data_IF_238403625933
#
_entry.id   IF_238403625933
#
_cell.length_a   1.000
_cell.length_b   1.000
_cell.length_c   1.000
_cell.angle_alpha   90.00
_cell.angle_beta   90.00
_cell.angle_gamma   90.00
#
_symmetry.space_group_name_H-M   'P 1'
#
loop_
_entity.id
_entity.type
_entity.pdbx_description
1 polymer ?
#
# COMPACT_ATOMS: atom_id res chain seq x y z
N UNK A 1 0.63 9.28 -7.20
CA UNK A 1 0.16 9.94 -8.09
C UNK A 1 0.94 10.32 -9.50
N UNK A 2 1.63 10.78 -9.02
CA UNK A 2 2.60 11.42 -10.27
C UNK A 2 3.00 10.45 -11.54
N UNK A 3 2.63 8.72 -11.58
CA UNK A 3 2.56 8.09 -12.51
C UNK A 3 1.55 8.05 -13.25
N UNK A 4 0.08 8.21 -12.85
CA UNK A 4 -1.12 8.55 -13.18
C UNK A 4 -1.15 9.80 -13.94
N UNK A 5 -1.03 11.19 -12.67
CA UNK A 5 -1.27 12.09 -13.82
C UNK A 5 -0.68 13.11 -14.48
N UNK A 6 0.72 12.19 -14.60
CA UNK A 6 1.54 13.08 -15.54
C UNK A 6 1.24 12.75 -17.18
N UNK A 7 1.27 11.27 -16.90
CA UNK A 7 0.77 11.02 -18.37
C UNK A 7 -0.83 11.29 -18.88
N UNK A 8 -1.62 11.60 -17.67
CA UNK A 8 -3.43 12.21 -18.50
C UNK A 8 -3.03 13.78 -18.53
N UNK A 9 -2.24 14.26 -17.84
CA UNK A 9 -1.98 15.92 -18.35
C UNK A 9 -1.30 16.08 -19.75
N UNK A 10 -0.29 15.14 -19.80
CA UNK A 10 0.93 15.50 -21.20
C UNK A 10 -0.06 14.56 -23.18
N UNK A 11 -0.66 13.63 -22.46
CA UNK A 11 -1.69 12.85 -23.63
C UNK A 11 -0.30 11.91 -23.84
N UNK A 12 0.36 11.79 -22.87
CA UNK A 12 1.98 10.70 -23.22
C UNK A 12 1.11 9.40 -22.50
N UNK A 13 1.66 8.31 -23.30
CA UNK A 13 1.91 6.94 -22.94
C UNK A 13 2.68 6.98 -21.83
N UNK A 14 2.44 6.35 -20.71
CA UNK A 14 3.67 5.71 -19.89
C UNK A 14 3.79 4.46 -19.88
N UNK A 15 5.03 4.05 -19.82
CA UNK A 15 5.83 2.26 -19.64
C UNK A 15 5.35 2.35 -18.35
N UNK A 16 5.52 2.68 -17.20
CA UNK A 16 4.86 2.25 -15.84
C UNK A 16 3.77 2.08 -15.47
N UNK A 17 2.73 3.24 -16.18
CA UNK A 17 1.41 2.42 -16.19
C UNK A 17 0.80 1.64 -16.68
N UNK A 18 1.84 0.53 -17.65
CA UNK A 18 1.58 -1.22 -18.00
C UNK A 18 2.43 -1.89 -16.48
N UNK A 19 3.43 -1.28 -16.48
CA UNK A 19 4.54 -2.47 -16.19
C UNK A 19 3.79 -2.42 -14.34
N UNK A 20 3.70 -1.40 -13.75
CA UNK A 20 2.69 -1.55 -12.69
C UNK A 20 1.70 -2.64 -12.02
N UNK A 21 0.52 -2.34 -12.94
CA UNK A 21 -0.47 -3.14 -12.96
C UNK A 21 -0.15 -4.87 -13.24
N UNK A 22 0.72 -5.05 -14.18
CA UNK A 22 1.66 -6.30 -14.52
C UNK A 22 2.03 -6.96 -13.36
N UNK A 23 2.75 -6.46 -13.16
CA UNK A 23 3.72 -6.75 -11.71
C UNK A 23 2.74 -6.89 -10.54
N UNK A 24 1.72 -6.20 -10.14
CA UNK A 24 0.50 -6.57 -9.06
C UNK A 24 0.13 -7.22 -9.33
N UNK A 25 -0.67 -7.75 -10.97
CA UNK A 25 -1.23 -9.16 -10.91
C UNK A 25 0.01 -10.58 -11.05
N UNK A 26 0.85 -10.24 -11.32
CA UNK A 26 1.74 -11.46 -11.02
C UNK A 26 2.44 -11.96 -10.12
N UNK A 27 3.01 -10.35 -9.15
CA UNK A 27 3.82 -10.77 -7.91
C UNK A 27 2.99 -10.20 -6.69
N UNK A 28 1.64 -10.18 -7.00
CA UNK A 28 0.84 -9.47 -5.54
C UNK A 28 0.90 -7.57 -5.77
N UNK A 29 0.69 -7.41 -4.42
CA UNK A 29 1.20 -5.86 -4.06
C UNK A 29 2.08 -5.98 -3.27
N UNK A 30 3.23 -6.80 -3.86
CA UNK A 30 4.49 -6.48 -3.56
C UNK A 30 5.12 -4.98 -4.03
N UNK A 31 4.78 -4.52 -5.24
CA UNK A 31 5.02 -3.06 -5.50
C UNK A 31 5.28 -2.27 -4.65
N UNK A 32 4.44 -1.87 -3.92
CA UNK A 32 4.43 -0.79 -2.53
C UNK A 32 5.18 -0.91 -1.56
N UNK A 33 5.73 -2.24 -1.45
CA UNK A 33 6.46 -2.85 -0.03
C UNK A 33 8.01 -3.19 -0.68
N UNK A 34 8.45 -3.06 -1.62
CA UNK A 34 9.55 -3.68 -2.24
C UNK A 34 10.26 -2.57 -3.15
N UNK A 35 9.74 -1.41 -4.10
CA UNK A 35 10.00 -1.17 -5.20
C UNK A 35 9.78 0.54 -5.21
N UNK A 36 8.55 0.14 -4.37
CA UNK A 36 7.93 2.01 -4.29
C UNK A 36 8.53 2.76 -3.40
N UNK A 37 9.31 3.46 -3.60
CA UNK A 37 10.31 4.82 -3.38
C UNK A 37 9.30 5.49 -2.07
N UNK A 38 8.20 6.20 -2.43
CA UNK A 38 7.25 6.59 -1.62
C UNK A 38 6.86 5.41 -0.15
N UNK A 39 7.18 4.28 -0.74
CA UNK A 39 6.94 3.30 0.37
C UNK A 39 7.76 3.22 1.22
N UNK A 40 9.14 3.34 0.73
CA UNK A 40 10.33 3.22 1.47
C UNK A 40 10.57 4.38 2.29
N UNK A 41 10.17 5.82 2.21
CA UNK A 41 10.11 6.94 2.61
C UNK A 41 8.98 6.69 3.91
N UNK A 42 7.77 6.81 3.83
CA UNK A 42 7.11 6.57 4.40
C UNK A 42 7.26 5.45 5.77
N UNK A 43 7.55 3.90 5.02
CA UNK A 43 8.13 3.15 6.21
C UNK A 43 9.32 3.68 7.49
N UNK A 44 10.13 4.82 6.61
CA UNK A 44 11.64 5.08 7.51
C UNK A 44 10.94 6.37 8.25
N UNK A 45 9.75 6.78 8.19
CA UNK A 45 8.90 7.62 8.78
C UNK A 45 8.35 7.11 9.74
N UNK A 46 7.45 5.78 9.46
CA UNK A 46 6.71 4.74 10.24
C UNK A 46 8.00 5.08 11.92
N UNK A 47 9.36 4.17 11.35
CA UNK A 47 10.00 3.36 12.24
C UNK A 47 10.13 2.07 12.88
N UNK A 48 10.50 1.68 13.22
CA UNK A 48 10.47 0.18 13.99
C UNK A 48 9.82 0.12 14.58
N UNK A 49 9.60 0.79 15.87
CA UNK A 49 8.63 0.17 16.79
C UNK A 49 7.02 -0.17 16.26
N UNK A 50 6.34 -0.97 17.03
CA UNK A 50 5.28 -1.67 17.22
C UNK A 50 4.04 -0.36 16.67
N UNK A 51 3.12 -0.91 15.59
CA UNK A 51 1.86 0.17 15.30
C UNK A 51 1.35 0.12 16.57
N UNK A 52 0.36 1.92 16.26
CA UNK A 52 -0.38 1.95 16.83
C UNK A 52 -1.43 1.80 16.30
N UNK A 53 -2.89 1.64 16.80
CA UNK A 53 -4.03 1.28 16.40
C UNK A 53 -4.22 2.71 15.65
N UNK A 54 -5.24 2.71 14.29
CA UNK A 54 -5.97 4.18 13.69
C UNK A 54 -7.35 4.13 14.80
N UNK A 55 -7.45 5.86 15.15
CA UNK A 55 -8.38 6.07 15.84
C UNK A 55 -9.86 5.90 14.63
N UNK A 56 -10.99 5.45 15.36
CA UNK A 56 -12.20 5.28 14.32
C UNK A 56 -12.40 6.45 13.40
N UNK A 57 -11.92 7.43 13.65
CA UNK A 57 -12.00 8.79 12.66
C UNK A 57 -11.48 8.46 11.62
N UNK A 58 -9.95 8.12 11.44
CA UNK A 58 -9.26 8.31 10.88
C UNK A 58 -9.69 6.86 9.79
N UNK A 59 -9.81 5.81 10.17
CA UNK A 59 -10.55 4.37 9.28
C UNK A 59 -11.18 5.42 8.05
N UNK A 60 -12.09 5.97 8.71
CA UNK A 60 -12.88 6.51 6.86
C UNK A 60 -12.18 7.12 6.43
N UNK A 61 -11.25 8.02 7.12
CA UNK A 61 -9.99 8.63 5.91
C UNK A 61 -9.23 7.36 5.23
N UNK A 62 -9.17 6.45 6.25
CA UNK A 62 -8.34 5.29 5.25
C UNK A 62 -8.83 4.43 4.41
N UNK A 63 -10.65 4.22 4.47
CA UNK A 63 -11.03 3.85 3.42
C UNK A 63 -11.55 4.71 2.07
N UNK A 64 -11.87 6.03 2.54
CA UNK A 64 -12.42 7.01 0.78
C UNK A 64 -11.19 7.66 0.67
N UNK A 65 -10.03 8.19 1.44
CA UNK A 65 -8.94 8.95 1.37
C UNK A 65 -8.14 8.96 -0.10
N UNK A 66 -7.98 7.28 -0.21
CA UNK A 66 -7.36 7.81 -1.68
C UNK A 66 -8.01 7.70 -3.00
N UNK A 67 -9.35 7.51 -2.77
CA UNK A 67 -10.25 7.89 -3.72
C UNK A 67 -10.76 8.88 -3.95
N UNK A 68 -10.83 9.91 -2.92
CA UNK A 68 -11.04 11.70 -3.08
C UNK A 68 -9.24 12.00 -3.53
N UNK A 69 -8.01 12.02 -2.98
CA UNK A 69 -6.74 12.27 -3.39
C UNK A 69 -6.80 12.10 -5.22
N UNK A 70 -7.44 10.87 -5.76
CA UNK A 70 -7.29 10.13 -7.24
C UNK A 70 -8.27 10.96 -7.64
N UNK A 71 -9.25 11.35 -7.13
CA UNK A 71 -10.52 12.38 -8.15
C UNK A 71 -10.18 13.72 -8.01
N UNK A 72 -9.77 13.99 -6.93
CA UNK A 72 -9.11 15.60 -7.19
C UNK A 72 -7.86 15.91 -7.87
N UNK A 73 -7.26 14.89 -7.72
CA UNK A 73 -5.71 14.84 -9.03
C UNK A 73 -6.41 14.82 -10.13
N UNK A 74 -7.08 13.90 -10.64
CA UNK A 74 -7.70 13.63 -11.95
C UNK A 74 -8.35 14.93 -12.49
N UNK A 75 -9.61 15.66 -11.36
CA UNK A 75 -10.28 17.15 -12.18
C UNK A 75 -8.91 17.85 -11.96
N UNK A 76 -7.72 17.72 -11.47
CA UNK A 76 -7.11 19.00 -11.48
C UNK A 76 -5.77 18.65 -12.53
N UNK A 77 -5.75 17.75 -12.92
CA UNK A 77 -4.97 17.20 -13.88
C UNK A 77 -5.64 17.87 -15.35
N UNK A 78 -6.88 17.38 -15.37
CA UNK A 78 -7.81 17.68 -16.89
C UNK A 78 -8.39 19.08 -16.68
N UNK A 79 -8.40 19.92 -15.78
CA UNK A 79 -9.08 21.30 -15.45
C UNK A 79 -7.53 22.06 -16.23
N UNK A 80 -5.89 21.38 -15.32
CA UNK A 80 -4.56 22.63 -15.75
C UNK A 80 -4.70 22.15 -17.66
N UNK A 81 -4.76 20.84 -18.04
CA UNK A 81 -5.08 20.45 -19.45
C UNK A 81 -5.84 21.39 -20.23
N UNK A 82 -7.31 21.64 -20.07
CA UNK A 82 -8.60 22.55 -20.46
C UNK A 82 -7.51 24.02 -20.27
N UNK A 83 -7.49 24.30 -19.44
CA UNK A 83 -6.81 25.87 -19.42
C UNK A 83 -5.41 25.90 -20.43
N UNK A 84 -4.99 24.97 -21.10
CA UNK A 84 -3.73 25.70 -21.38
C UNK A 84 -2.53 25.49 -21.01
N UNK A 85 -2.27 25.00 -19.50
CA UNK A 85 -1.06 25.53 -18.93
C UNK A 85 -0.04 25.25 -19.28
N UNK A 86 1.20 26.30 -19.06
CA UNK A 86 2.55 25.98 -19.23
C UNK A 86 3.00 24.69 -18.46
N UNK A 87 3.53 23.46 -18.80
CA UNK A 87 4.16 22.66 -18.03
C UNK A 87 5.17 23.02 -17.08
N UNK A 88 5.49 24.00 -17.10
CA UNK A 88 6.23 24.76 -15.46
C UNK A 88 5.15 24.49 -14.53
N UNK A 89 4.16 25.48 -15.14
CA UNK A 89 3.01 25.12 -13.82
C UNK A 89 2.55 24.27 -13.33
N UNK A 90 2.51 22.84 -14.38
CA UNK A 90 2.04 21.33 -13.63
C UNK A 90 3.33 21.14 -13.10
N UNK A 91 4.27 21.16 -13.22
CA UNK A 91 5.71 20.77 -12.45
C UNK A 91 5.94 21.65 -11.14
N UNK A 92 5.39 23.03 -10.93
CA UNK A 92 5.62 23.49 -9.46
C UNK A 92 4.24 22.62 -8.59
N UNK A 93 3.08 22.48 -9.24
CA UNK A 93 1.71 21.73 -8.75
C UNK A 93 2.47 20.39 -8.40
N UNK A 94 3.14 19.94 -9.02
CA UNK A 94 3.60 17.97 -8.52
C UNK A 94 4.54 18.43 -7.28
N UNK A 95 5.48 19.37 -7.49
CA UNK A 95 6.56 19.53 -6.45
C UNK A 95 5.80 20.16 -4.71
N UNK A 96 4.93 20.88 -5.53
CA UNK A 96 4.18 20.98 -4.11
C UNK A 96 3.26 19.87 -3.71
N UNK A 97 2.34 19.38 -4.06
CA UNK A 97 1.84 17.90 -3.84
C UNK A 97 3.20 17.05 -3.15
N UNK A 98 4.42 16.75 -3.99
CA UNK A 98 5.55 15.72 -3.29
C UNK A 98 5.95 16.35 -1.95
N UNK A 99 5.73 18.19 -1.86
CA UNK A 99 6.70 18.53 -0.17
C UNK A 99 5.13 18.03 0.71
N UNK A 100 4.12 18.35 0.12
CA UNK A 100 2.91 17.88 1.26
C UNK A 100 2.49 16.93 1.66
N UNK A 101 3.00 15.74 0.61
CA UNK A 101 2.87 14.17 1.14
C UNK A 101 3.94 14.09 1.89
N UNK A 102 5.45 14.26 1.82
CA UNK A 102 6.63 14.16 2.80
C UNK A 102 6.02 15.29 4.22
N UNK A 103 5.68 16.12 3.91
CA UNK A 103 5.12 16.27 5.34
C UNK A 103 3.90 15.74 6.08
N UNK A 104 3.21 14.78 5.43
CA UNK A 104 1.90 14.49 5.69
C UNK A 104 2.88 13.09 6.65
N UNK A 105 3.13 12.50 5.82
CA UNK A 105 4.43 11.33 6.34
C UNK A 105 5.04 11.31 7.47
N UNK A 106 5.48 12.87 7.66
CA UNK A 106 5.96 13.06 8.94
C UNK A 106 5.23 13.40 10.63
N UNK A 107 4.40 14.27 9.72
CA UNK A 107 3.57 14.43 10.80
C UNK A 107 2.21 13.41 11.09
N UNK A 108 1.89 12.19 10.01
CA UNK A 108 0.82 11.42 10.85
C UNK A 108 1.65 9.78 10.67
N UNK A 109 2.42 9.66 9.44
CA UNK A 109 3.07 8.44 9.83
C UNK A 109 3.71 7.91 10.99
N UNK A 110 4.85 9.10 11.44
CA UNK A 110 5.57 9.12 12.82
C UNK A 110 5.01 8.64 13.83
N UNK A 111 3.55 9.24 14.61
CA UNK A 111 3.58 9.39 15.50
C UNK A 111 2.52 8.01 15.62
N UNK A 112 1.79 7.39 14.51
CA UNK A 112 0.64 6.57 14.61
C UNK A 112 1.76 4.85 14.36
N UNK A 113 3.27 5.01 13.86
CA UNK A 113 4.51 4.38 13.79
C UNK A 113 3.85 3.26 12.44
N UNK A 114 3.12 3.63 11.82
CA UNK A 114 2.16 2.93 10.66
C UNK A 114 2.49 3.93 8.89
N UNK A 115 1.78 3.13 8.01
CA UNK A 115 2.53 3.48 6.74
C UNK A 115 1.08 4.26 6.45
N UNK A 116 0.75 5.42 7.03
CA UNK A 116 -0.33 6.25 6.62
C UNK A 116 -0.43 6.46 5.09
N UNK A 117 0.59 7.06 4.72
CA UNK A 117 0.71 7.87 3.86
C UNK A 117 0.03 6.50 2.67
N UNK A 118 0.70 5.62 2.38
CA UNK A 118 0.59 4.78 1.70
C UNK A 118 -0.88 4.15 1.97
N UNK A 119 -1.08 4.11 2.65
CA UNK A 119 -2.92 3.30 3.16
C UNK A 119 -3.62 4.66 3.48
N UNK A 120 -3.72 5.84 3.16
CA UNK A 120 -4.84 6.64 3.04
C UNK A 120 -4.63 8.02 1.73
N UNK A 121 -3.53 8.35 1.60
CA UNK A 121 -3.52 9.42 0.42
C UNK A 121 -3.07 8.94 -0.66
N UNK A 122 -2.11 7.70 -1.16
CA UNK A 122 -1.70 7.18 -2.32
C UNK A 122 -2.46 6.50 -3.17
N UNK A 123 -2.73 7.44 -4.57
CA UNK A 123 -3.64 6.99 -5.19
C UNK A 123 -3.42 5.68 -5.51
N UNK A 124 -2.04 5.65 -5.90
CA UNK A 124 -1.21 3.98 -6.59
C UNK A 124 -1.49 2.90 -5.37
N UNK A 125 -1.80 3.67 -4.23
CA UNK A 125 -2.12 2.30 -3.33
C UNK A 125 -3.51 1.55 -3.31
N UNK A 126 -4.68 2.37 -3.66
CA UNK A 126 -5.64 2.13 -4.37
C UNK A 126 -5.68 1.04 -5.35
N UNK A 127 -5.44 1.58 -6.54
CA UNK A 127 -4.92 1.13 -8.01
C UNK A 127 -4.24 -0.32 -7.58
N UNK A 128 -3.28 -0.78 -6.62
CA UNK A 128 -2.38 -1.68 -6.72
C UNK A 128 -3.10 -2.80 -5.53
N UNK A 129 -4.02 -1.84 -4.70
CA UNK A 129 -4.83 -2.69 -3.46
C UNK A 129 -6.13 -3.64 -4.55
N UNK A 130 -6.70 -3.04 -5.48
CA UNK A 130 -7.79 -3.60 -6.57
C UNK A 130 -7.60 -3.98 -7.05
N UNK A 131 -6.31 -4.30 -7.90
CA UNK A 131 -5.51 -6.00 -8.91
C UNK A 131 -5.02 -6.16 -7.70
N UNK A 132 -4.66 -6.19 -6.90
CA UNK A 132 -4.30 -7.10 -5.71
C UNK A 132 -5.14 -8.14 -5.44
N UNK A 133 -6.02 -7.93 -5.79
CA UNK A 133 -7.22 -8.85 -5.43
C UNK A 133 -7.43 -9.83 -6.71
N UNK A 134 -7.06 -9.69 -7.76
CA UNK A 134 -6.88 -10.48 -8.80
C UNK A 134 -6.22 -11.42 -8.61
N UNK A 135 -4.62 -10.87 -7.86
CA UNK A 135 -3.49 -11.75 -7.24
C UNK A 135 -3.64 -12.91 -6.94
N UNK A 136 -3.17 -14.27 -7.71
CA UNK A 136 -3.35 -15.47 -6.77
C UNK A 136 -2.35 -15.37 -5.52
N UNK A 137 -1.47 -14.51 -5.01
CA UNK A 137 -0.73 -14.27 -4.11
C UNK A 137 -1.24 -13.67 -2.59
N UNK A 138 -1.46 -14.86 -1.64
CA UNK A 138 -2.17 -14.20 -0.47
C UNK A 138 -1.36 -14.22 0.99
N UNK A 139 -1.29 -14.02 1.92
CA UNK A 139 -0.57 -14.16 3.02
C UNK A 139 -1.90 -14.59 4.20
N UNK A 140 -2.03 -16.05 4.44
CA UNK A 140 -2.88 -16.90 5.25
C UNK A 140 -2.42 -17.14 6.49
N UNK A 141 -3.30 -17.00 7.63
CA UNK A 141 -2.77 -17.21 9.30
C UNK A 141 -3.58 -19.09 8.87
N UNK A 142 -2.72 -19.77 9.36
CA UNK A 142 -3.25 -20.94 10.09
C UNK A 142 -4.06 -21.04 11.50
N UNK A 143 -5.37 -21.02 11.57
CA UNK A 143 -5.98 -21.22 12.57
C UNK A 143 -5.58 -21.99 13.79
N UNK A 144 -5.43 -23.10 13.59
CA UNK A 144 -5.00 -24.27 14.30
C UNK A 144 -3.69 -24.09 15.16
N UNK A 145 -2.71 -23.40 14.34
CA UNK A 145 -1.29 -22.83 15.02
C UNK A 145 -1.26 -21.84 15.47
N UNK A 146 -2.36 -20.67 15.35
CA UNK A 146 -1.69 -19.30 15.94
C UNK A 146 -2.64 -19.55 17.48
N UNK A 147 -1.36 -18.98 17.92
CA UNK A 147 -1.77 -18.72 19.89
C UNK A 147 -2.09 -17.67 19.86
N UNK A 148 -2.84 -16.50 18.95
CA UNK A 148 -3.54 -15.34 19.27
C UNK A 148 -2.55 -14.38 20.32
N UNK A 149 -1.01 -14.31 19.89
CA UNK A 149 -0.20 -13.85 20.69
C UNK A 149 -0.20 -12.17 19.98
N UNK A 150 -1.58 -11.87 19.06
CA UNK A 150 -1.34 -10.27 18.52
C UNK A 150 0.17 -10.31 17.90
N UNK A 151 0.85 -10.62 17.82
CA UNK A 151 2.82 -9.96 17.46
C UNK A 151 2.22 -9.60 15.87
N UNK A 152 2.16 -10.21 15.11
CA UNK A 152 1.63 -9.78 13.66
C UNK A 152 0.67 -8.18 13.28
N UNK A 153 -0.12 -8.65 14.38
CA UNK A 153 -0.92 -7.21 14.24
C UNK A 153 0.08 -5.86 15.03
N UNK A 154 1.01 -6.20 15.80
CA UNK A 154 1.27 -4.93 15.78
C UNK A 154 2.38 -4.60 14.98
N UNK A 155 3.15 -5.69 14.64
CA UNK A 155 3.96 -5.40 13.48
C UNK A 155 3.69 -4.68 12.02
N UNK A 156 2.29 -5.34 11.52
CA UNK A 156 1.95 -4.77 10.35
C UNK A 156 2.06 -3.45 10.05
N UNK A 157 2.89 -2.87 9.68
CA UNK A 157 2.89 -1.20 9.63
C UNK A 157 1.69 -0.74 8.48
N UNK A 158 0.97 -1.76 7.40
CA UNK A 158 -0.20 -1.35 7.06
C UNK A 158 -1.65 -1.69 7.50
N UNK A 159 -1.63 -2.33 8.85
CA UNK A 159 -2.58 -2.78 9.98
C UNK A 159 -3.19 -3.31 9.06
N UNK A 160 -2.93 -4.79 8.30
CA UNK A 160 -3.65 -5.88 7.35
C UNK A 160 -4.12 -6.67 8.04
N UNK A 161 -3.24 -6.64 9.02
CA UNK A 161 -3.98 -8.12 10.07
C UNK A 161 -4.87 -6.88 11.56
N UNK A 162 -6.08 -8.06 11.37
CA UNK A 162 -7.00 -7.55 12.67
C UNK A 162 -7.42 -8.87 13.39
N UNK A 163 -7.62 -8.67 14.77
CA UNK A 163 -8.03 -9.51 15.43
C UNK A 163 -9.30 -10.72 14.50
N UNK A 164 -10.33 -9.81 13.86
CA UNK A 164 -11.15 -10.38 13.40
C UNK A 164 -10.28 -11.32 11.91
N UNK A 165 -9.85 -10.20 11.53
CA UNK A 165 -8.85 -11.17 10.16
C UNK A 165 -7.66 -12.61 10.67
N UNK A 166 -7.34 -12.33 11.43
CA UNK A 166 -6.73 -13.38 12.21
C UNK A 166 -8.11 -14.90 12.25
N UNK A 167 -8.52 -14.28 12.98
CA UNK A 167 -9.84 -15.29 13.45
C UNK A 167 -10.29 -16.08 11.89
N UNK A 168 -10.70 -15.45 10.60
CA UNK A 168 -10.85 -15.90 9.32
C UNK A 168 -9.73 -16.61 8.99
N UNK A 169 -8.53 -16.36 9.41
CA UNK A 169 -7.72 -17.28 8.40
C UNK A 169 -6.94 -16.29 7.38
N UNK A 170 -7.03 -14.81 7.42
CA UNK A 170 -6.92 -14.26 6.23
C UNK A 170 -6.86 -13.30 6.43
N UNK A 171 -6.07 -12.07 5.52
CA UNK A 171 -5.48 -10.83 5.80
C UNK A 171 -6.29 -9.83 5.06
N UNK A 172 -6.53 -8.81 5.86
CA UNK A 172 -7.34 -7.48 4.44
C UNK A 172 -6.80 -7.30 3.25
N UNK A 173 -7.10 -6.52 2.35
CA UNK A 173 -6.89 -6.31 0.75
C UNK A 173 -5.80 -5.34 0.40
N UNK A 174 -5.44 -4.71 2.08
CA UNK A 174 -4.52 -3.37 2.27
C UNK A 174 -2.78 -4.34 2.38
N UNK A 175 -2.98 -5.61 2.87
CA UNK A 175 -1.93 -6.67 2.41
C UNK A 175 -1.16 -6.59 1.23
N UNK A 176 0.32 -5.78 1.27
CA UNK A 176 1.41 -5.53 0.36
C UNK A 176 2.50 -6.70 0.56
N UNK A 177 2.39 -8.41 0.81
CA UNK A 177 2.91 -8.81 0.94
C UNK A 177 4.55 -8.80 1.57
N UNK A 178 4.85 -7.73 2.33
CA UNK A 178 6.03 -7.32 3.32
C UNK A 178 6.83 -8.26 3.93
N UNK A 179 5.76 -9.78 4.67
CA UNK A 179 6.38 -10.61 4.98
C UNK A 179 6.77 -10.66 6.89
N UNK A 180 6.77 -9.47 7.00
CA UNK A 180 7.55 -8.91 8.24
C UNK A 180 6.46 -9.49 9.22
N UNK A 181 5.38 -10.21 9.28
CA UNK A 181 4.47 -10.65 10.17
C UNK A 181 4.96 -11.93 10.18
N UNK A 182 5.19 -13.01 9.03
CA UNK A 182 5.98 -14.10 8.53
C UNK A 182 6.95 -14.58 9.62
N UNK A 183 8.05 -13.33 9.67
CA UNK A 183 9.19 -13.19 10.20
C UNK A 183 9.37 -13.24 11.75
N UNK A 184 8.01 -12.54 12.39
CA UNK A 184 7.65 -12.87 13.28
C UNK A 184 6.86 -13.65 14.23
N UNK A 185 6.38 -14.47 13.49
CA UNK A 185 5.56 -15.33 14.14
C UNK A 185 6.34 -16.41 14.50
N UNK A 186 6.12 -17.10 15.79
CA UNK A 186 6.82 -17.67 16.88
C UNK A 186 6.35 -19.38 16.33
N UNK A 187 5.10 -19.74 16.30
CA UNK A 187 4.41 -20.81 15.91
C UNK A 187 4.70 -21.05 14.07
N UNK A 188 5.23 -20.25 13.76
CA UNK A 188 4.73 -20.06 11.71
C UNK A 188 3.28 -20.30 11.41
N UNK A 189 3.03 -20.05 12.20
CA UNK A 189 0.98 -19.91 11.45
C UNK A 189 0.96 -19.38 10.67
N UNK A 190 1.84 -18.33 10.17
CA UNK A 190 1.26 -17.43 9.21
C UNK A 190 2.41 -17.71 7.97
N UNK A 191 1.77 -17.59 6.67
CA UNK A 191 2.19 -18.37 4.86
C UNK A 191 1.74 -17.72 4.10
N UNK A 192 2.44 -17.80 2.84
CA UNK A 192 2.20 -17.18 1.85
C UNK A 192 1.53 -18.31 0.92
N UNK A 193 -0.12 -18.00 0.75
CA UNK A 193 -0.63 -19.21 0.25
C UNK A 193 -0.64 -18.85 -1.65
N UNK A 194 -0.62 -19.80 -2.27
CA UNK A 194 -0.75 -19.46 -4.01
C UNK A 194 -1.81 -20.68 -4.28
N UNK A 195 -2.74 -20.71 -4.95
CA UNK A 195 -3.63 -21.58 -5.53
C UNK A 195 -2.58 -22.71 -6.11
N UNK A 196 -2.66 -24.34 -6.04
CA UNK A 196 -1.97 -25.31 -6.56
C UNK A 196 0.20 -25.10 -5.98
N UNK A 197 0.27 -24.04 -5.37
CA UNK A 197 1.50 -24.61 -4.71
C UNK A 197 1.05 -25.08 -3.72
N UNK A 198 1.87 -25.85 -2.59
CA UNK A 198 2.17 -25.72 -1.77
C UNK A 198 3.01 -24.80 -0.83
N UNK A 199 3.01 -24.61 0.72
CA UNK A 199 3.53 -23.32 1.20
C UNK A 199 5.04 -23.26 1.41
N UNK A 200 5.41 -24.05 1.20
CA UNK A 200 7.01 -24.31 1.01
C UNK A 200 7.79 -23.89 0.09
N UNK A 201 7.05 -24.32 -1.10
CA UNK A 201 7.19 -23.76 -2.41
C UNK A 201 7.21 -22.63 -2.76
N UNK A 202 6.14 -22.08 -2.01
CA UNK A 202 5.61 -20.69 -2.47
C UNK A 202 6.76 -19.80 -1.89
N UNK A 203 7.16 -20.11 -0.43
CA UNK A 203 8.14 -19.46 0.05
C UNK A 203 9.86 -18.77 -0.70
N UNK A 204 9.91 -20.07 -1.81
CA UNK A 204 11.22 -20.02 -3.06
C UNK A 204 10.87 -18.68 -4.37
N UNK A 205 9.64 -18.93 -4.54
CA UNK A 205 9.31 -17.50 -5.10
C UNK A 205 9.59 -15.64 -5.09
N UNK A 206 9.68 -16.07 -3.60
CA UNK A 206 9.79 -14.58 -3.05
C UNK A 206 10.71 -14.08 -2.66
N UNK A 207 11.61 -15.35 -2.12
CA UNK A 207 13.01 -15.19 -1.27
C UNK A 207 14.00 -13.89 -2.86
#
# INVERSE_FOLDING_TARGET
>A
ALIILGPLFRNAFSMMLIIVPIATLLAGNIWCSSLCYFGSLDALAAGEKGVCPYPEKLRFVLQYGQLIVLLIGVLLALGLRAAGTSGLLAASVAVVFAVLSLLFMVLVSRPYRGMAYCTTVCPMGLVTRLLGRLSPWRVRVDTQRCDDCGICEKICKYQAITPASRADGKTLSRCTLCRDCIGSCAEKAIFIHFPGLAPERAWLFLS
#
